data_IF_851253752357
#
_entry.id   IF_851253752357
#
_cell.length_a   1.000
_cell.length_b   1.000
_cell.length_c   1.000
_cell.angle_alpha   90.00
_cell.angle_beta   90.00
_cell.angle_gamma   90.00
#
_symmetry.space_group_name_H-M   'P 1'
#
loop_
_entity.id
_entity.type
_entity.pdbx_description
1 polymer ?
#
# COMPACT_ATOMS: atom_id res chain seq x y z
N UNK A 1 -13.88 -28.83 -18.36
CA UNK A 1 -13.76 -28.67 -16.96
C UNK A 1 -14.96 -29.83 -16.05
N UNK A 2 -14.63 -30.39 -15.18
CA UNK A 2 -15.13 -31.22 -14.33
C UNK A 2 -16.80 -31.26 -14.61
N UNK A 3 -17.52 -32.07 -15.09
CA UNK A 3 -19.02 -32.11 -14.40
C UNK A 3 -19.69 -31.60 -13.15
N UNK A 4 -18.91 -32.11 -12.47
CA UNK A 4 -19.32 -31.82 -10.84
C UNK A 4 -18.99 -30.16 -10.76
N UNK A 5 -17.86 -29.45 -11.07
CA UNK A 5 -17.58 -28.67 -11.13
C UNK A 5 -18.41 -27.39 -11.85
N UNK A 6 -18.91 -27.63 -13.55
CA UNK A 6 -19.71 -27.05 -13.82
C UNK A 6 -21.07 -27.07 -13.17
N UNK A 7 -21.54 -28.18 -12.44
CA UNK A 7 -22.85 -27.85 -11.55
C UNK A 7 -22.92 -27.13 -10.26
N UNK A 8 -21.62 -26.98 -9.90
CA UNK A 8 -21.20 -26.24 -8.75
C UNK A 8 -21.41 -25.00 -8.71
N UNK A 9 -20.60 -24.38 -10.09
CA UNK A 9 -20.88 -23.73 -10.49
C UNK A 9 -22.50 -22.60 -10.68
N UNK A 10 -23.09 -23.36 -11.36
CA UNK A 10 -24.32 -23.46 -11.45
C UNK A 10 -24.84 -23.27 -10.28
N UNK A 11 -25.12 -23.97 -9.78
CA UNK A 11 -25.91 -23.62 -8.33
C UNK A 11 -25.35 -21.98 -7.53
N UNK A 12 -24.20 -21.75 -7.29
CA UNK A 12 -23.31 -20.58 -7.15
C UNK A 12 -23.90 -19.32 -7.80
N UNK A 13 -24.11 -19.42 -9.30
CA UNK A 13 -24.36 -18.32 -10.24
C UNK A 13 -26.00 -18.40 -10.15
N UNK A 14 -26.93 -19.33 -9.97
CA UNK A 14 -28.69 -18.82 -9.45
C UNK A 14 -28.81 -17.99 -8.65
N UNK A 15 -27.85 -17.90 -7.48
CA UNK A 15 -27.90 -17.28 -6.19
C UNK A 15 -27.21 -16.13 -5.87
N UNK A 16 -25.68 -16.16 -7.00
CA UNK A 16 -24.68 -14.97 -6.93
C UNK A 16 -23.87 -14.70 -8.10
N UNK A 17 -24.03 -13.68 -8.91
CA UNK A 17 -23.64 -13.69 -9.97
C UNK A 17 -22.14 -13.54 -10.32
N UNK A 18 -21.66 -15.00 -9.48
CA UNK A 18 -19.86 -14.90 -9.69
C UNK A 18 -19.46 -15.08 -10.85
N UNK A 19 -19.53 -15.44 -11.61
CA UNK A 19 -19.12 -15.55 -13.42
C UNK A 19 -18.97 -14.56 -13.95
N UNK A 20 -20.39 -13.42 -13.86
CA UNK A 20 -20.69 -12.37 -14.68
C UNK A 20 -19.65 -11.60 -13.91
N UNK A 21 -19.46 -11.20 -12.40
CA UNK A 21 -18.77 -10.45 -11.61
C UNK A 21 -17.26 -11.09 -11.99
N UNK A 22 -17.02 -11.92 -12.62
CA UNK A 22 -15.92 -12.30 -12.96
C UNK A 22 -15.47 -11.95 -14.06
N UNK A 23 -16.46 -12.59 -15.39
CA UNK A 23 -16.21 -11.87 -16.28
C UNK A 23 -16.20 -10.47 -16.91
N UNK A 24 -17.01 -9.73 -16.32
CA UNK A 24 -16.90 -7.83 -16.18
C UNK A 24 -15.56 -7.33 -15.50
N UNK A 25 -15.04 -7.81 -14.33
CA UNK A 25 -14.31 -7.25 -13.91
C UNK A 25 -12.37 -7.97 -13.66
N UNK A 26 -12.46 -9.04 -14.65
CA UNK A 26 -11.00 -9.69 -14.34
C UNK A 26 -10.79 -10.48 -15.90
N UNK A 27 -11.58 -11.19 -16.08
CA UNK A 27 -11.40 -11.89 -17.66
C UNK A 27 -11.92 -10.76 -19.13
N UNK A 28 -13.35 -10.53 -19.26
CA UNK A 28 -13.78 -10.18 -20.54
C UNK A 28 -14.07 -8.56 -20.50
N UNK A 29 -13.47 -8.14 -19.93
CA UNK A 29 -13.61 -6.20 -19.92
C UNK A 29 -12.52 -6.11 -21.17
N UNK A 30 -12.95 -4.82 -21.87
CA UNK A 30 -12.23 -4.61 -22.64
C UNK A 30 -11.06 -3.32 -22.52
N UNK A 31 -9.96 -3.53 -22.57
CA UNK A 31 -8.76 -2.71 -22.53
C UNK A 31 -7.80 -2.18 -23.83
N UNK A 32 -7.43 -0.71 -23.38
CA UNK A 32 -6.81 -0.69 -25.28
C UNK A 32 -5.66 -1.26 -25.12
N UNK A 33 -5.81 -1.72 -26.65
CA UNK A 33 -4.52 -2.52 -27.71
C UNK A 33 -2.98 -2.00 -27.08
N UNK A 34 -2.69 -0.71 -26.72
CA UNK A 34 -1.38 0.05 -26.66
C UNK A 34 -1.19 0.57 -25.36
N UNK A 35 -1.43 -0.54 -24.21
CA UNK A 35 -0.84 -0.04 -23.15
C UNK A 35 0.80 -0.53 -23.13
N UNK A 36 2.13 0.50 -22.35
CA UNK A 36 3.04 0.26 -22.61
C UNK A 36 3.48 0.18 -21.24
N UNK A 37 5.05 0.45 -20.94
CA UNK A 37 5.14 0.15 -19.70
C UNK A 37 4.80 0.68 -18.35
N UNK A 38 4.49 1.89 -18.44
CA UNK A 38 3.74 2.77 -17.46
C UNK A 38 2.07 2.12 -16.84
N UNK A 39 1.86 1.21 -17.66
CA UNK A 39 0.54 0.47 -17.34
C UNK A 39 0.20 -0.78 -15.83
N UNK A 40 2.02 -1.10 -16.07
CA UNK A 40 2.54 -2.03 -14.92
C UNK A 40 1.98 -1.40 -13.64
N UNK A 41 1.90 -0.09 -12.88
CA UNK A 41 2.27 0.26 -11.67
C UNK A 41 1.14 0.45 -10.89
N UNK A 42 -0.43 0.04 -11.83
CA UNK A 42 -1.49 0.07 -11.47
C UNK A 42 -1.46 -1.55 -10.43
N UNK A 43 -1.56 -2.59 -11.15
CA UNK A 43 -1.52 -3.88 -11.16
C UNK A 43 -0.69 -4.29 -9.77
N UNK A 44 0.51 -3.75 -10.24
CA UNK A 44 1.92 -3.50 -8.76
C UNK A 44 1.72 -3.03 -7.69
N UNK A 45 0.62 -1.42 -7.56
CA UNK A 45 0.25 -1.48 -6.50
C UNK A 45 -0.85 -2.37 -5.77
N UNK A 46 -1.48 -2.91 -6.36
CA UNK A 46 -2.70 -4.03 -5.56
C UNK A 46 -1.69 -5.31 -5.24
N UNK A 47 -0.75 -5.44 -5.79
CA UNK A 47 0.13 -6.87 -5.08
C UNK A 47 0.96 -6.05 -4.13
N UNK A 48 1.49 -4.85 -3.83
CA UNK A 48 2.53 -4.63 -2.74
C UNK A 48 1.27 -4.40 -1.60
N UNK A 49 0.08 -3.93 -2.03
CA UNK A 49 -1.09 -3.96 -0.84
C UNK A 49 -1.11 -5.38 -0.44
N UNK A 50 -1.36 -6.05 -1.04
CA UNK A 50 -1.34 -7.81 -0.72
C UNK A 50 -0.37 -8.17 0.16
N UNK A 51 0.72 -7.61 -0.50
CA UNK A 51 1.94 -7.85 0.55
C UNK A 51 1.83 -7.47 1.74
N UNK A 52 1.39 -6.16 1.80
CA UNK A 52 1.46 -5.39 2.93
C UNK A 52 0.32 -5.88 4.23
N UNK A 53 -0.49 -6.04 3.74
CA UNK A 53 -1.93 -7.05 4.54
C UNK A 53 -1.27 -8.22 4.98
N UNK A 54 -1.05 -9.30 4.42
CA UNK A 54 -0.60 -10.33 4.65
C UNK A 54 0.64 -10.39 5.71
N UNK A 55 1.97 -9.98 5.21
CA UNK A 55 2.84 -9.26 6.02
C UNK A 55 2.43 -8.81 7.47
N UNK A 56 1.77 -7.83 7.45
CA UNK A 56 1.33 -7.18 8.61
C UNK A 56 0.28 -7.81 9.82
N UNK A 57 -0.76 -8.75 9.36
CA UNK A 57 -1.11 -10.10 9.64
C UNK A 57 -0.94 -10.49 10.29
N UNK A 58 0.26 -11.18 9.96
CA UNK A 58 1.96 -11.88 10.46
C UNK A 58 2.58 -11.59 11.71
N UNK A 59 2.93 -9.87 11.46
CA UNK A 59 3.54 -9.64 12.21
C UNK A 59 2.84 -9.13 13.50
N UNK A 60 1.49 -9.03 13.43
CA UNK A 60 0.59 -8.72 14.40
C UNK A 60 0.14 -9.37 15.30
N UNK A 61 0.50 -11.20 14.69
CA UNK A 61 0.51 -12.64 15.90
C UNK A 61 1.34 -12.49 17.11
N UNK A 62 2.53 -11.63 16.71
CA UNK A 62 3.84 -11.35 17.70
C UNK A 62 3.72 -10.19 18.27
N UNK A 63 3.66 -9.22 17.75
CA UNK A 63 4.20 -8.15 18.29
C UNK A 63 3.11 -7.16 19.43
N UNK A 64 3.62 -6.61 20.34
CA UNK A 64 3.16 -6.67 21.79
C UNK A 64 3.18 -4.47 21.61
N UNK A 65 1.73 -4.10 21.34
CA UNK A 65 1.69 -2.26 21.37
C UNK A 65 1.97 -2.27 22.70
N UNK A 66 2.74 -2.22 23.12
CA UNK A 66 3.21 -1.54 24.85
C UNK A 66 4.72 -1.10 24.59
N UNK A 67 4.60 0.59 25.32
CA UNK A 67 5.39 0.93 25.24
C UNK A 67 6.63 0.52 25.86
N UNK A 68 6.74 -0.30 26.69
CA UNK A 68 8.14 -0.95 27.68
C UNK A 68 8.53 -2.48 26.37
N UNK A 69 7.47 -2.71 25.84
CA UNK A 69 7.16 -4.07 25.29
C UNK A 69 7.42 -4.46 23.62
N UNK A 70 7.33 -3.46 22.90
CA UNK A 70 7.14 -2.76 21.73
C UNK A 70 8.51 -3.13 20.61
N UNK A 71 9.25 -2.71 20.97
CA UNK A 71 10.77 -2.87 20.73
C UNK A 71 11.26 -4.28 20.47
N UNK A 72 11.43 -4.44 21.85
CA UNK A 72 11.82 -5.88 22.17
C UNK A 72 10.79 -6.98 21.27
N UNK A 73 9.44 -7.11 21.26
CA UNK A 73 8.61 -7.91 20.43
C UNK A 73 8.94 -7.78 18.94
N UNK A 74 9.45 -6.60 18.38
CA UNK A 74 9.96 -6.59 16.76
C UNK A 74 11.41 -7.44 16.60
N UNK A 75 11.80 -7.23 17.74
CA UNK A 75 13.29 -8.07 17.96
C UNK A 75 13.23 -9.42 18.07
N UNK A 76 12.14 -9.85 18.81
CA UNK A 76 11.73 -11.63 18.89
C UNK A 76 11.01 -12.09 17.52
N UNK A 77 10.75 -10.83 16.79
CA UNK A 77 9.57 -11.03 15.46
C UNK A 77 11.06 -11.49 14.57
N UNK A 78 12.66 -10.37 14.92
CA UNK A 78 13.60 -10.80 14.04
C UNK A 78 14.65 -12.17 14.67
N UNK A 79 14.73 -12.53 15.72
CA UNK A 79 15.93 -13.40 15.85
C UNK A 79 14.98 -14.71 16.95
N UNK A 80 13.43 -14.97 16.80
CA UNK A 80 13.37 -16.15 17.25
C UNK A 80 11.90 -16.65 16.63
N UNK A 81 11.39 -15.56 16.19
CA UNK A 81 10.32 -16.37 15.12
C UNK A 81 10.94 -16.71 13.83
N UNK A 82 10.57 -18.24 13.48
CA UNK A 82 10.70 -18.49 11.98
C UNK A 82 10.78 -17.58 10.86
N UNK A 83 11.48 -17.76 10.22
CA UNK A 83 10.96 -16.37 9.34
C UNK A 83 10.76 -15.30 9.23
N UNK A 84 10.86 -15.20 10.51
CA UNK A 84 10.70 -13.44 11.41
C UNK A 84 10.94 -12.19 10.48
N UNK A 85 12.29 -12.83 10.46
CA UNK A 85 12.93 -11.40 9.61
C UNK A 85 12.82 -10.83 8.34
N UNK A 86 12.19 -11.80 7.65
CA UNK A 86 11.64 -11.95 6.33
C UNK A 86 10.37 -11.46 6.12
N UNK A 87 9.50 -12.08 6.73
CA UNK A 87 8.22 -11.41 7.11
C UNK A 87 8.42 -9.57 6.99
N UNK A 88 9.69 -9.42 7.79
CA UNK A 88 9.13 -7.79 8.67
C UNK A 88 10.18 -6.97 7.74
N UNK A 89 11.25 -7.46 7.03
CA UNK A 89 11.66 -6.89 5.43
C UNK A 89 10.60 -6.60 4.67
N UNK A 90 10.20 -7.63 4.13
CA UNK A 90 8.78 -7.78 3.10
C UNK A 90 8.03 -6.67 3.90
N UNK A 91 7.89 -6.38 4.73
CA UNK A 91 7.05 -5.63 5.29
C UNK A 91 7.35 -3.94 5.12
N UNK A 92 8.66 -3.66 5.66
CA UNK A 92 9.54 -2.34 5.90
C UNK A 92 9.84 -2.37 4.38
N UNK A 93 10.22 -2.99 3.72
CA UNK A 93 10.83 -2.58 2.37
C UNK A 93 9.77 -2.72 1.41
N UNK A 94 8.84 -3.30 1.77
CA UNK A 94 7.30 -3.12 0.82
C UNK A 94 6.44 -2.07 1.26
N UNK A 95 7.03 -1.28 2.00
CA UNK A 95 6.04 -0.31 2.05
C UNK A 95 7.21 1.11 1.45
N UNK A 96 8.33 0.74 1.25
CA UNK A 96 9.48 1.69 0.72
C UNK A 96 9.10 1.49 -1.02
N UNK A 97 8.94 0.52 -1.35
CA UNK A 97 8.57 0.11 -3.03
C UNK A 97 7.47 -0.06 -2.85
N UNK A 98 6.01 0.33 -2.06
CA UNK A 98 4.46 0.35 -2.56
C UNK A 98 4.65 2.04 -2.82
N UNK A 99 5.73 3.05 -2.12
CA UNK A 99 5.48 4.30 -2.50
C UNK A 99 6.18 4.35 -3.81
N UNK A 100 7.06 4.22 -4.37
CA UNK A 100 8.26 3.78 -5.70
C UNK A 100 6.88 3.67 -6.71
N UNK A 101 5.82 2.63 -6.70
CA UNK A 101 4.79 2.10 -7.54
C UNK A 101 3.95 3.22 -7.51
N UNK A 102 3.19 3.81 -6.07
CA UNK A 102 2.42 4.77 -6.52
C UNK A 102 2.99 5.85 -6.66
N UNK A 103 4.75 6.53 -7.06
CA UNK A 103 4.62 8.08 -7.86
C UNK A 103 4.62 7.33 -8.74
N UNK A 104 5.15 6.27 -9.90
CA UNK A 104 5.32 5.97 -10.85
C UNK A 104 4.40 5.46 -11.53
N UNK A 105 3.11 5.44 -10.68
CA UNK A 105 1.50 5.68 -10.90
C UNK A 105 0.73 6.70 -11.22
N UNK A 106 0.65 7.68 -10.66
CA UNK A 106 0.92 8.81 -10.34
C UNK A 106 1.18 9.65 -11.28
N UNK A 107 3.00 9.76 -11.80
CA UNK A 107 3.52 10.26 -12.96
C UNK A 107 2.50 9.60 -14.34
N UNK A 108 2.56 8.40 -14.81
CA UNK A 108 1.35 8.26 -15.94
C UNK A 108 0.46 8.94 -15.67
N UNK A 109 -0.67 9.13 -14.83
CA UNK A 109 -1.54 9.86 -14.53
C UNK A 109 -1.46 11.28 -15.13
N UNK A 110 -0.63 11.90 -14.56
CA UNK A 110 0.10 13.09 -14.69
C UNK A 110 0.54 12.96 -16.59
N UNK A 111 1.67 11.98 -17.21
CA UNK A 111 1.93 12.16 -18.49
C UNK A 111 0.64 11.92 -19.37
N UNK A 112 -0.21 11.13 -19.32
CA UNK A 112 -1.01 10.65 -20.09
C UNK A 112 -2.46 11.72 -19.97
N UNK A 113 -2.65 12.20 -19.12
CA UNK A 113 -3.54 13.44 -18.77
C UNK A 113 -4.95 12.45 -18.53
N UNK A 114 -4.09 11.25 -17.38
CA UNK A 114 -5.50 10.21 -16.92
C UNK A 114 -6.51 10.57 -16.12
N UNK A 115 -5.98 11.88 -15.13
CA UNK A 115 -6.99 12.75 -14.79
C UNK A 115 -7.83 13.57 -15.06
N UNK A 116 -7.74 13.66 -16.55
CA UNK A 116 -8.70 14.76 -17.01
C UNK A 116 -10.35 13.89 -17.85
N UNK A 117 -11.02 14.48 -17.87
CA UNK A 117 -12.79 14.10 -18.25
C UNK A 117 -12.36 12.84 -19.25
N UNK A 118 -13.44 12.20 -18.69
CA UNK A 118 -14.37 11.45 -17.80
C UNK A 118 -13.77 10.59 -16.32
N UNK A 119 -12.25 11.37 -16.13
CA UNK A 119 -11.38 10.13 -14.86
C UNK A 119 -11.56 10.98 -13.64
N UNK A 120 -12.03 12.48 -13.40
CA UNK A 120 -11.63 13.09 -12.50
C UNK A 120 -11.96 12.50 -11.55
N UNK A 121 -13.22 11.44 -10.76
CA UNK A 121 -13.35 10.80 -9.95
C UNK A 121 -12.22 9.83 -9.14
N UNK A 122 -11.95 8.74 -10.57
CA UNK A 122 -10.78 8.18 -10.55
C UNK A 122 -9.53 8.56 -10.04
N UNK A 123 -8.95 9.82 -10.10
CA UNK A 123 -8.07 10.70 -10.07
C UNK A 123 -7.82 11.28 -8.12
N UNK A 124 -9.39 11.70 -8.19
CA UNK A 124 -10.05 11.93 -6.79
C UNK A 124 -9.33 10.67 -5.68
N UNK A 125 -10.30 9.37 -6.41
CA UNK A 125 -10.10 8.59 -5.04
C UNK A 125 -8.62 8.14 -5.34
N UNK A 126 -7.49 8.14 -6.09
CA UNK A 126 -6.18 7.76 -6.10
C UNK A 126 -5.28 9.24 -5.24
N UNK A 127 -6.07 10.18 -4.82
CA UNK A 127 -5.30 11.10 -4.01
C UNK A 127 -5.94 10.64 -2.67
N UNK A 128 -6.60 10.17 -2.37
CA UNK A 128 -7.90 9.88 -0.88
C UNK A 128 -6.33 8.81 -0.73
N UNK A 129 -6.46 7.47 -1.49
CA UNK A 129 -5.69 6.56 -1.25
C UNK A 129 -4.32 6.54 -0.94
N UNK A 130 -3.51 7.84 -1.54
CA UNK A 130 -2.76 8.19 -1.50
C UNK A 130 -1.77 8.78 -0.35
N UNK A 131 -2.71 9.73 0.15
CA UNK A 131 -3.02 10.13 1.49
C UNK A 131 -2.88 9.23 2.65
N UNK A 132 -4.12 8.47 2.54
CA UNK A 132 -4.65 7.33 3.35
C UNK A 132 -3.16 6.22 3.50
N UNK A 133 -2.27 6.05 2.54
CA UNK A 133 -1.64 5.62 2.17
C UNK A 133 0.03 6.02 3.03
N UNK A 134 0.07 7.48 3.36
CA UNK A 134 0.75 8.38 4.13
C UNK A 134 0.65 8.23 5.05
N UNK A 135 -0.75 7.89 5.69
CA UNK A 135 -0.86 8.15 7.46
C UNK A 135 -0.85 6.18 7.61
N UNK A 136 -1.38 5.63 6.76
CA UNK A 136 -0.51 4.33 7.15
C UNK A 136 0.56 3.68 7.30
N UNK A 137 1.67 4.64 6.14
CA UNK A 137 3.14 4.20 6.40
C UNK A 137 3.65 4.84 8.13
N UNK A 138 3.30 6.29 7.86
CA UNK A 138 3.52 7.13 9.36
C UNK A 138 3.38 6.00 10.52
N UNK A 139 2.02 5.58 10.74
CA UNK A 139 1.51 4.92 12.07
C UNK A 139 2.32 3.51 12.09
N UNK A 140 2.52 2.92 10.67
CA UNK A 140 3.57 1.67 10.90
C UNK A 140 4.92 1.62 11.12
N UNK A 141 5.44 2.77 10.71
CA UNK A 141 6.54 3.55 11.36
C UNK A 141 6.96 3.71 12.65
N UNK A 142 5.75 3.94 13.67
CA UNK A 142 5.94 4.41 14.79
C UNK A 142 5.81 2.76 15.94
N UNK A 143 5.40 1.98 15.03
CA UNK A 143 5.22 0.65 15.82
C UNK A 143 6.52 0.04 16.17
N UNK A 144 7.78 -0.26 16.00
CA UNK A 144 9.17 -0.94 16.58
C UNK A 144 9.09 0.39 17.50
N UNK A 145 8.86 1.39 17.83
CA UNK A 145 9.05 2.42 19.13
C UNK A 145 10.23 2.90 19.22
N UNK A 146 11.48 2.59 18.62
CA UNK A 146 12.95 3.43 18.60
C UNK A 146 13.05 4.50 18.57
N UNK A 147 13.50 5.18 18.23
CA UNK A 147 14.70 7.01 18.11
C UNK A 147 13.63 7.80 17.78
N UNK A 148 13.89 7.18 16.06
CA UNK A 148 13.02 7.93 14.64
C UNK A 148 11.83 7.53 15.08
N UNK A 149 11.01 6.59 15.29
CA UNK A 149 9.57 6.63 15.88
C UNK A 149 9.44 7.40 16.69
N UNK A 150 9.83 7.33 17.92
CA UNK A 150 9.38 8.47 18.90
C UNK A 150 9.35 9.97 18.42
N UNK A 151 10.29 10.35 18.19
CA UNK A 151 10.75 11.92 17.73
C UNK A 151 9.77 11.98 15.83
N UNK A 152 9.75 11.15 15.43
CA UNK A 152 9.13 11.28 14.05
C UNK A 152 7.06 11.34 13.91
N UNK A 153 6.51 10.62 15.62
CA UNK A 153 5.19 11.01 16.04
C UNK A 153 5.57 12.01 16.30
N UNK A 154 6.43 12.77 17.21
CA UNK A 154 6.15 13.96 18.47
C UNK A 154 6.03 15.04 17.49
N UNK A 155 7.07 15.41 16.02
CA UNK A 155 6.80 15.98 15.07
C UNK A 155 5.69 16.29 13.94
N UNK A 156 5.66 15.19 13.91
CA UNK A 156 3.91 14.81 13.52
C UNK A 156 2.54 15.47 13.85
N UNK A 157 2.73 15.07 15.17
CA UNK A 157 1.46 15.00 16.04
C UNK A 157 1.58 16.63 16.68
N UNK A 158 2.53 17.22 16.42
CA UNK A 158 2.72 18.72 16.95
C UNK A 158 2.56 19.50 15.56
N UNK A 159 2.41 19.20 14.25
CA UNK A 159 2.03 19.83 13.05
C UNK A 159 0.61 20.09 12.94
N UNK A 160 -0.26 19.35 13.66
CA UNK A 160 -1.91 19.33 14.13
C UNK A 160 -1.75 20.90 15.20
N UNK A 161 -0.74 20.62 15.79
CA UNK A 161 -1.28 22.02 17.01
C UNK A 161 -1.25 23.64 16.44
N UNK A 162 -0.36 23.22 15.19
CA UNK A 162 -0.33 24.61 14.75
C UNK A 162 -1.76 24.91 13.71
N UNK A 163 -2.97 24.42 13.86
CA UNK A 163 -4.48 24.34 13.15
C UNK A 163 -4.69 25.71 14.43
N UNK A 164 -5.33 26.79 13.76
CA UNK A 164 -5.65 27.60 14.55
C UNK A 164 -7.15 27.42 15.11
N UNK A 165 -7.36 27.42 16.64
CA UNK A 165 -8.52 27.66 17.32
C UNK A 165 -8.59 25.71 17.95
N UNK A 166 -8.62 24.99 17.29
CA UNK A 166 -9.15 23.19 17.47
C UNK A 166 -7.14 22.77 17.92
N UNK A 167 -6.38 23.41 17.23
CA UNK A 167 -5.02 22.38 17.20
C UNK A 167 -4.68 21.94 18.40
N UNK A 168 -4.51 22.40 19.60
CA UNK A 168 -4.08 21.74 20.71
C UNK A 168 -4.88 20.71 21.20
N UNK A 169 -6.10 21.20 21.12
CA UNK A 169 -7.49 19.82 21.53
C UNK A 169 -6.96 18.66 20.54
N UNK A 170 -6.79 18.95 19.33
CA UNK A 170 -6.69 17.52 18.35
C UNK A 170 -5.60 17.29 18.65
N UNK A 171 -4.63 18.08 18.66
CA UNK A 171 -2.97 17.29 19.05
C UNK A 171 -2.84 16.16 20.38
N UNK A 172 -3.44 16.81 21.67
CA UNK A 172 -4.04 15.68 22.69
C UNK A 172 -4.41 14.69 22.23
N UNK A 173 -5.88 14.74 21.91
CA UNK A 173 -6.98 13.78 20.85
C UNK A 173 -6.37 12.77 20.26
N UNK A 174 -5.64 13.23 19.41
CA UNK A 174 -4.46 12.36 18.56
C UNK A 174 -3.16 11.40 19.19
N UNK A 175 -2.51 12.23 20.31
CA UNK A 175 -1.81 11.67 21.21
C UNK A 175 -2.36 10.63 21.95
N UNK A 176 -3.79 11.28 22.51
CA UNK A 176 -4.18 10.68 24.07
C UNK A 176 -3.58 10.59 25.30
N UNK A 177 -2.70 11.99 25.43
CA UNK A 177 -1.91 12.38 26.50
C UNK A 177 -1.99 13.93 26.39
N UNK A 178 -0.50 14.06 27.45
CA UNK A 178 -0.08 15.96 26.94
C UNK A 178 1.32 14.95 26.55
N UNK A 179 1.49 14.28 26.17
CA UNK A 179 2.83 14.02 25.54
C UNK A 179 2.97 12.92 24.66
N UNK A 180 3.46 12.40 24.09
CA UNK A 180 4.18 10.88 22.87
C UNK A 180 4.00 9.79 24.55
N UNK A 181 3.15 9.11 24.92
CA UNK A 181 2.81 7.73 25.91
C UNK A 181 2.61 6.49 25.02
N UNK A 182 2.42 5.85 25.82
CA UNK A 182 1.94 4.42 25.73
C UNK A 182 0.60 4.57 24.94
N UNK A 183 -0.07 5.32 25.61
CA UNK A 183 -1.97 5.41 25.07
C UNK A 183 -1.65 6.14 23.26
N UNK A 184 -0.25 7.12 23.11
CA UNK A 184 -0.15 6.94 21.96
C UNK A 184 0.32 5.77 20.97
N UNK A 185 1.10 4.91 21.39
CA UNK A 185 1.55 3.79 20.46
C UNK A 185 0.34 2.63 20.00
N UNK A 186 -0.41 2.91 21.60
CA UNK A 186 -1.92 1.58 21.31
C UNK A 186 -2.97 2.59 20.22
N UNK A 187 -2.70 3.55 20.37
CA UNK A 187 -4.18 4.32 19.18
C UNK A 187 -3.34 4.46 18.13
N UNK A 188 -2.07 4.38 17.79
CA UNK A 188 -1.25 4.09 16.28
C UNK A 188 -1.65 2.96 16.02
N UNK A 189 -1.41 2.05 16.59
CA UNK A 189 -1.63 0.45 16.53
C UNK A 189 -3.01 0.51 15.90
N UNK A 190 -4.10 0.99 16.73
CA UNK A 190 -5.21 0.54 15.99
C UNK A 190 -5.77 1.14 14.24
N UNK A 191 -4.91 2.38 14.55
CA UNK A 191 -5.13 3.01 13.36
C UNK A 191 -4.97 1.87 12.03
N UNK A 192 -2.96 1.84 12.08
CA UNK A 192 -2.59 1.14 11.34
C UNK A 192 -3.44 -0.50 11.07
N UNK A 193 -3.80 -1.25 12.20
CA UNK A 193 -4.07 -2.32 11.37
C UNK A 193 -5.20 -2.58 11.62
N UNK A 194 -6.38 -1.43 11.79
CA UNK A 194 -7.60 -1.84 11.78
C UNK A 194 -7.71 -0.54 10.62
N UNK A 195 -7.93 0.71 11.54
CA UNK A 195 -8.83 1.75 10.96
C UNK A 195 -7.95 2.16 8.77
N UNK A 196 -7.20 2.14 8.83
CA UNK A 196 -6.73 2.52 7.73
C UNK A 196 -7.02 2.02 7.00
N UNK A 197 -6.15 0.11 6.63
CA UNK A 197 -6.51 -1.19 5.66
C UNK A 197 -8.20 -1.07 5.31
N UNK A 198 -8.96 -0.74 6.50
CA UNK A 198 -10.45 -0.80 5.92
C UNK A 198 -10.81 0.41 5.16
N UNK A 199 -10.12 1.61 5.21
CA UNK A 199 -10.50 2.27 4.53
C UNK A 199 -9.48 2.38 3.00
N UNK A 200 -8.82 1.70 2.90
CA UNK A 200 -7.63 2.00 1.93
C UNK A 200 -8.25 0.80 0.98
N UNK A 201 -8.79 -0.51 0.94
CA UNK A 201 -9.59 -1.59 0.94
C UNK A 201 -10.95 -0.91 0.01
N UNK A 202 -11.71 -0.15 0.94
CA UNK A 202 -12.97 0.44 0.47
C UNK A 202 -12.62 1.63 -0.72
N UNK A 203 -11.50 2.17 -0.74
CA UNK A 203 -10.57 3.56 -1.63
C UNK A 203 -10.44 2.84 -2.96
N UNK A 204 -9.86 1.41 -2.92
CA UNK A 204 -9.33 0.79 -3.47
C UNK A 204 -10.39 -0.13 -4.69
N UNK A 205 -11.21 -0.05 -3.64
CA UNK A 205 -12.71 -1.29 -4.38
C UNK A 205 -13.43 0.36 -5.58
N UNK A 206 -13.58 1.70 -4.40
CA UNK A 206 -14.25 2.61 -5.39
C UNK A 206 -13.45 2.87 -6.61
N UNK A 207 -11.81 3.12 -6.47
CA UNK A 207 -10.84 3.61 -7.11
C UNK A 207 -11.20 2.58 -8.58
N UNK A 208 -11.43 0.97 -8.42
CA UNK A 208 -11.62 0.03 -9.44
C UNK A 208 -12.97 0.11 -10.06
N UNK A 209 -14.33 0.16 -9.77
CA UNK A 209 -15.42 0.79 -10.25
C UNK A 209 -15.08 2.14 -10.71
N UNK A 210 -14.96 3.05 -10.12
CA UNK A 210 -14.88 4.06 -11.10
C UNK A 210 -13.92 4.09 -12.65
N UNK A 211 -12.92 3.27 -12.57
CA UNK A 211 -11.96 2.72 -13.51
C UNK A 211 -12.82 1.94 -14.48
N UNK A 212 -13.60 0.61 -14.18
CA UNK A 212 -14.62 -0.17 -15.00
C UNK A 212 -15.27 0.81 -15.92
N UNK A 213 -16.16 1.67 -14.76
CA UNK A 213 -17.30 2.40 -15.66
C UNK A 213 -16.84 3.18 -16.50
N UNK A 214 -15.98 4.06 -16.91
CA UNK A 214 -15.11 4.94 -17.52
C UNK A 214 -14.05 4.46 -18.41
N UNK A 215 -13.47 3.69 -18.36
CA UNK A 215 -12.61 3.01 -18.81
C UNK A 215 -11.22 3.48 -18.55
N UNK A 216 -10.35 2.50 -19.33
CA UNK A 216 -8.77 2.87 -18.99
C UNK A 216 -8.57 3.82 -20.13
N UNK A 217 -7.38 4.90 -19.56
CA UNK A 217 -6.64 5.62 -20.83
C UNK A 217 -5.60 5.04 -21.77
N UNK A 218 -5.06 5.84 -22.51
CA UNK A 218 -3.96 5.13 -23.39
C UNK A 218 -3.12 5.96 -23.82
N UNK A 219 -1.79 5.84 -24.16
CA UNK A 219 -1.12 7.02 -24.34
C UNK A 219 -1.44 7.56 -25.51
N UNK A 220 -2.15 7.38 -26.07
CA UNK A 220 -2.55 8.12 -27.95
C UNK A 220 -3.48 9.21 -27.04
N UNK A 221 -4.35 8.95 -25.95
CA UNK A 221 -5.14 9.45 -25.09
C UNK A 221 -6.94 9.69 -25.73
N UNK A 222 -6.95 8.47 -26.80
CA UNK A 222 -8.39 8.38 -27.58
C UNK A 222 -9.28 7.03 -26.76
N UNK A 223 -10.53 7.90 -26.73
CA UNK A 223 -11.86 6.88 -26.08
C UNK A 223 -11.90 5.96 -26.48
N UNK A 224 -11.39 4.12 -26.50
CA UNK A 224 -11.81 3.35 -26.98
C UNK A 224 -13.52 2.82 -26.72
N UNK A 225 -13.86 3.30 -25.64
CA UNK A 225 -15.37 2.97 -25.27
C UNK A 225 -16.46 3.63 -25.84
N UNK A 226 -16.04 4.71 -26.43
CA UNK A 226 -16.94 5.25 -27.00
C UNK A 226 -16.92 5.28 -28.58
N UNK A 227 -15.70 4.69 -29.44
CA UNK A 227 -15.77 3.83 -30.92
C UNK A 227 -15.52 2.65 -30.76
N UNK A 228 -17.10 2.09 -30.70
CA UNK A 228 -16.99 0.63 -31.16
C UNK A 228 -17.53 0.20 -32.22
N UNK A 229 -17.24 -1.07 -32.71
CA UNK A 229 -17.64 -1.45 -34.00
C UNK A 229 -19.42 -1.94 -34.00
N UNK A 230 -20.20 -1.45 -34.94
CA UNK A 230 -21.55 -1.64 -34.78
C UNK A 230 -22.51 -2.44 -35.04
N UNK A 231 -21.47 -3.84 -35.62
CA UNK A 231 -22.53 -4.81 -35.21
C UNK A 231 -21.67 -5.45 -34.41
N UNK A 232 -20.71 -5.38 -33.60
CA UNK A 232 -20.38 -6.71 -32.58
C UNK A 232 -19.89 -5.62 -31.41
N UNK A 233 -20.52 -4.61 -31.20
CA UNK A 233 -20.03 -3.71 -29.82
C UNK A 233 -18.94 -3.73 -29.13
N UNK A 234 -18.00 -4.53 -30.17
CA UNK A 234 -16.60 -4.11 -29.51
C UNK A 234 -15.74 -2.59 -29.45
N UNK A 235 -14.70 -2.70 -28.87
CA UNK A 235 -14.26 -1.23 -28.82
C UNK A 235 -13.02 -1.55 -29.88
N UNK A 236 -13.20 -0.35 -31.06
CA UNK A 236 -12.60 -0.52 -32.04
C UNK A 236 -10.61 -1.36 -32.15
N UNK A 237 -10.45 -0.33 -30.93
CA UNK A 237 -8.64 -0.60 -30.71
C UNK A 237 -8.36 -0.98 -28.87
N UNK A 238 -9.64 -2.16 -29.08
CA UNK A 238 -9.56 -2.89 -27.88
C UNK A 238 -9.46 -4.32 -28.01
N UNK A 239 -8.53 -5.13 -27.04
CA UNK A 239 -8.26 -6.30 -26.79
C UNK A 239 -9.20 -6.79 -25.38
N UNK A 240 -9.33 -8.12 -25.13
CA UNK A 240 -10.12 -8.69 -23.72
C UNK A 240 -8.42 -8.75 -23.00
N UNK A 241 -8.79 -8.14 -21.70
CA UNK A 241 -7.75 -8.19 -20.88
C UNK A 241 -7.57 -9.50 -20.85
N UNK A 242 -8.26 -10.73 -20.30
CA UNK A 242 -7.41 -12.20 -20.31
C UNK A 242 -7.56 -12.96 -21.49
N UNK A 243 -6.28 -13.31 -22.41
CA UNK A 243 -4.98 -13.63 -21.20
C UNK A 243 -3.79 -12.52 -21.52
N UNK A 244 -3.85 -11.51 -22.32
CA UNK A 244 -3.38 -10.25 -23.36
C UNK A 244 -2.29 -9.60 -21.75
N UNK A 245 -3.23 -8.88 -21.46
CA UNK A 245 -3.01 -7.77 -20.14
C UNK A 245 -2.62 -9.00 -18.67
N UNK A 246 -3.48 -9.94 -18.56
CA UNK A 246 -3.24 -10.92 -17.48
C UNK A 246 -1.81 -11.69 -17.73
N UNK A 247 -1.31 -11.74 -18.93
CA UNK A 247 0.23 -12.22 -19.37
C UNK A 247 1.39 -11.43 -18.80
N UNK A 248 0.49 -9.96 -19.86
CA UNK A 248 2.02 -9.00 -19.62
C UNK A 248 2.01 -8.66 -18.09
N UNK A 249 1.16 -8.78 -16.98
CA UNK A 249 1.52 -8.47 -15.86
C UNK A 249 1.50 -9.55 -15.16
N UNK A 250 2.27 -10.39 -15.27
CA UNK A 250 2.42 -11.93 -14.62
C UNK A 250 3.99 -11.61 -15.01
N UNK A 251 4.26 -10.90 -16.37
CA UNK A 251 5.39 -10.48 -16.27
C UNK A 251 6.42 -9.57 -15.78
N UNK A 252 5.44 -7.95 -15.86
CA UNK A 252 5.76 -7.16 -14.87
C UNK A 252 6.25 -7.86 -12.91
N UNK A 253 5.18 -8.19 -12.85
CA UNK A 253 5.18 -9.18 -11.49
C UNK A 253 6.59 -9.83 -11.08
N UNK A 254 7.06 -10.62 -12.15
CA UNK A 254 8.04 -11.51 -11.95
C UNK A 254 9.16 -10.27 -11.60
N UNK A 255 9.55 -9.24 -12.49
CA UNK A 255 10.53 -8.86 -12.85
C UNK A 255 10.59 -7.88 -11.23
N UNK A 256 8.95 -7.48 -10.69
CA UNK A 256 8.83 -6.38 -9.55
C UNK A 256 9.66 -7.45 -8.55
N UNK A 257 8.76 -8.91 -8.91
CA UNK A 257 9.97 -9.49 -7.15
C UNK A 257 10.90 -9.90 -7.35
N UNK A 258 11.60 -10.13 -8.46
CA UNK A 258 12.98 -10.55 -8.35
C UNK A 258 13.62 -8.93 -7.69
N UNK A 259 13.36 -7.89 -8.50
CA UNK A 259 13.96 -6.91 -7.75
C UNK A 259 14.03 -6.34 -6.36
N UNK A 260 12.82 -6.64 -6.09
CA UNK A 260 11.89 -6.48 -4.33
C UNK A 260 13.02 -7.64 -3.69
N UNK A 261 13.12 -9.07 -4.52
CA UNK A 261 14.08 -9.90 -3.67
C UNK A 261 15.29 -9.38 -3.57
N UNK A 262 16.47 -8.95 -4.51
CA UNK A 262 17.62 -8.18 -4.52
C UNK A 262 17.83 -7.41 -2.99
N UNK A 263 16.55 -6.73 -2.47
CA UNK A 263 16.47 -5.82 -0.94
C UNK A 263 16.79 -6.43 0.04
N UNK A 264 16.55 -8.29 0.03
CA UNK A 264 17.02 -8.79 1.02
C UNK A 264 18.42 -9.26 0.86
N UNK A 265 19.17 -9.29 -0.26
CA UNK A 265 20.49 -9.63 -0.57
C UNK A 265 21.42 -8.23 0.15
N UNK A 266 22.26 -9.38 1.10
CA UNK A 266 23.71 -8.30 1.91
C UNK A 266 24.79 -7.59 0.77
N UNK A 267 25.72 -6.32 0.62
CA UNK A 267 24.38 -5.87 1.30
C UNK A 267 23.44 -5.31 0.39
N UNK A 268 22.23 -4.87 0.50
CA UNK A 268 21.44 -3.88 0.30
C UNK A 268 21.71 -2.21 0.98
N UNK A 269 21.02 -1.44 -0.05
CA UNK A 269 21.21 0.41 0.06
C UNK A 269 20.35 0.42 1.91
N UNK A 270 18.85 -0.51 1.69
CA UNK A 270 18.13 -0.20 2.62
C UNK A 270 18.57 -1.04 4.34
N UNK A 271 19.56 -2.23 3.82
CA UNK A 271 19.96 -2.43 5.57
C UNK A 271 20.41 -1.28 6.07
N UNK A 272 21.16 -0.97 5.73
CA UNK A 272 22.09 0.62 6.15
C UNK A 272 21.15 1.48 7.32
N UNK A 273 19.74 1.78 6.47
CA UNK A 273 18.97 2.83 7.59
C UNK A 273 18.47 1.96 8.50
N UNK A 274 17.81 0.44 8.33
CA UNK A 274 17.54 -0.42 9.48
C UNK A 274 18.03 -0.87 10.87
N UNK A 275 19.48 -0.90 10.03
CA UNK A 275 20.98 -1.49 11.37
C UNK A 275 20.90 0.04 11.99
N UNK A 276 21.11 1.09 11.38
CA UNK A 276 21.12 2.47 12.34
C UNK A 276 20.06 2.83 13.05
N UNK A 277 18.56 2.87 13.03
CA UNK A 277 17.42 2.55 13.92
C UNK A 277 17.90 1.51 14.83
N UNK A 278 18.01 0.29 14.67
CA UNK A 278 18.06 -0.80 15.45
C UNK A 278 19.86 -0.89 16.57
N UNK A 279 20.28 -0.40 15.92
CA UNK A 279 21.75 0.02 17.06
C UNK A 279 21.33 1.17 18.07
N UNK A 280 20.37 2.19 18.03
CA UNK A 280 19.92 2.79 18.72
C UNK A 280 18.36 2.77 19.75
N UNK A 281 18.96 1.78 20.80
CA UNK A 281 17.92 1.81 21.99
C UNK A 281 18.46 3.28 22.58
N UNK A 282 16.95 3.47 23.01
CA UNK A 282 16.58 4.79 23.68
C UNK A 282 18.06 5.03 24.80
N UNK A 283 18.32 4.39 24.94
CA UNK A 283 19.38 4.21 26.51
C UNK A 283 21.18 4.74 25.75
N UNK A 284 20.92 3.90 24.32
CA UNK A 284 22.24 4.22 24.00
C UNK A 284 22.41 5.79 23.53
N UNK A 285 21.78 5.82 22.56
CA UNK A 285 21.69 7.47 22.29
C UNK A 285 21.65 8.59 22.81
N UNK A 286 21.28 8.43 24.50
CA UNK A 286 21.39 9.59 25.50
C UNK A 286 22.90 9.59 25.84
N UNK A 287 23.48 8.20 26.15
CA UNK A 287 24.99 7.81 25.76
C UNK A 287 25.97 9.11 24.82
N UNK A 288 25.35 8.12 23.15
CA UNK A 288 25.78 9.45 22.48
C UNK A 288 25.68 10.74 22.21
N UNK A 289 24.64 10.98 22.26
CA UNK A 289 24.25 13.00 22.50
C UNK A 289 25.04 13.57 23.36
N UNK A 290 24.92 12.89 24.91
CA UNK A 290 26.49 13.28 25.62
C UNK A 290 27.12 13.14 25.56
N UNK A 291 28.12 12.25 24.96
CA UNK A 291 29.29 12.35 24.29
C UNK A 291 29.49 12.94 23.45
N UNK A 292 28.74 13.58 21.87
CA UNK A 292 28.92 14.38 21.00
C UNK A 292 28.85 16.02 21.68
N UNK A 293 27.65 16.16 23.04
CA UNK A 293 27.93 17.06 23.82
C UNK A 293 29.03 17.72 24.62
N UNK A 294 29.44 16.41 25.07
CA UNK A 294 31.23 16.76 26.06
C UNK A 294 32.02 16.62 25.24
N UNK A 295 31.68 16.45 24.01
CA UNK A 295 33.33 16.67 22.85
C UNK A 295 34.23 15.45 23.13
N UNK A 296 34.23 14.72 23.46
CA UNK A 296 34.69 13.15 23.34
C UNK A 296 34.19 12.46 22.42
#
# INVERSE_FOLDING_TARGET
MNKYLTCLLGWVDERFPLTANWKAHLSEYYAPKNFNFWYYFGSLAMLVLVIQIVTGIFLTMHYKPDAELAFASVEYIMRDVSWGWLIRYMHSTGASMFFVVVYLHMFRGLLYGSHRNPRELIWLFGVAIFLCLMGEAFFGYLLPWGQMSFWGAQVIVNLFSSIPFIGPDVSVWLRGDYTISDATLNRFFAFHVIALPFVLAGLVAAHLLALHEVGSNNPDGIEIKKHKDPKTGIPLDGIPFHPYYTVKDIFGVAVFMFVFALQFVKPSPYYILDEIDSALDKENSKNLARLILLGI
#
